data_IF_585268853438
#
_entry.id   IF_585268853438
#
_cell.length_a   1.000
_cell.length_b   1.000
_cell.length_c   1.000
_cell.angle_alpha   90.00
_cell.angle_beta   90.00
_cell.angle_gamma   90.00
#
_symmetry.space_group_name_H-M   'P 1'
#
loop_
_entity.id
_entity.type
_entity.pdbx_description
1 polymer ?
#
# COMPACT_ATOMS: atom_id res chain seq x y z
N UNK A 1 27.45 12.97 -10.02
CA UNK A 1 27.13 13.36 -8.79
C UNK A 1 25.71 14.26 -8.69
N UNK A 2 25.57 15.05 -9.73
CA UNK A 2 24.30 15.55 -9.98
C UNK A 2 23.12 15.28 -10.11
N UNK A 3 22.91 13.50 -10.65
CA UNK A 3 21.73 13.22 -10.40
C UNK A 3 21.00 13.03 -9.18
N UNK A 4 22.01 12.26 -8.39
CA UNK A 4 21.50 11.50 -7.27
C UNK A 4 21.35 13.35 -6.04
N UNK A 5 22.00 14.25 -6.11
CA UNK A 5 21.83 15.19 -5.27
C UNK A 5 20.44 16.04 -5.81
N UNK A 6 19.79 16.20 -6.88
CA UNK A 6 18.83 16.14 -7.48
C UNK A 6 17.47 14.99 -7.33
N UNK A 7 17.80 14.22 -7.41
CA UNK A 7 16.97 12.92 -7.18
C UNK A 7 16.83 12.51 -6.28
N UNK A 8 16.32 12.89 -4.93
CA UNK A 8 17.11 11.99 -3.40
C UNK A 8 16.11 10.83 -2.85
N UNK A 9 15.38 10.60 -3.61
CA UNK A 9 14.15 9.43 -4.06
C UNK A 9 14.38 8.38 -4.67
N UNK A 10 15.35 8.55 -5.70
CA UNK A 10 14.97 7.33 -6.76
C UNK A 10 16.02 6.36 -6.28
N UNK A 11 15.63 4.89 -6.72
CA UNK A 11 15.60 3.76 -6.66
C UNK A 11 17.37 3.64 -7.16
N UNK A 12 17.61 2.21 -6.71
CA UNK A 12 18.83 1.55 -6.86
C UNK A 12 18.74 1.41 -8.66
N UNK A 13 17.68 1.21 -9.37
CA UNK A 13 17.54 0.63 -10.35
C UNK A 13 17.16 1.67 -11.45
N UNK A 14 16.85 2.87 -11.08
CA UNK A 14 17.20 3.92 -11.72
C UNK A 14 18.63 4.93 -11.99
N UNK A 15 19.54 4.41 -10.53
CA UNK A 15 20.45 4.82 -10.89
C UNK A 15 21.43 3.89 -11.48
N UNK A 16 20.98 2.85 -11.59
CA UNK A 16 22.00 1.70 -12.83
C UNK A 16 21.61 2.45 -14.13
N UNK A 17 20.31 2.09 -14.24
CA UNK A 17 19.81 2.29 -15.64
C UNK A 17 20.06 3.90 -15.93
N UNK A 18 20.35 5.06 -15.61
CA UNK A 18 20.72 6.20 -15.31
C UNK A 18 22.58 6.27 -16.10
N UNK A 19 23.10 5.35 -15.05
CA UNK A 19 24.40 5.44 -15.65
C UNK A 19 24.94 4.34 -16.75
N UNK A 20 24.13 3.54 -17.48
CA UNK A 20 23.87 3.00 -17.95
C UNK A 20 23.27 3.71 -19.29
N UNK A 21 22.60 4.41 -19.58
CA UNK A 21 22.07 5.64 -20.14
C UNK A 21 23.25 6.28 -20.72
N UNK A 22 23.85 6.87 -19.67
CA UNK A 22 24.95 8.14 -19.78
C UNK A 22 26.02 7.41 -20.73
N UNK A 23 26.35 6.18 -20.21
CA UNK A 23 27.17 5.53 -20.75
C UNK A 23 27.13 5.16 -22.57
N UNK A 24 25.98 4.94 -23.09
CA UNK A 24 25.54 4.84 -24.15
C UNK A 24 25.31 5.57 -25.05
N UNK A 25 25.22 6.97 -24.39
CA UNK A 25 25.11 8.53 -24.65
C UNK A 25 26.57 9.40 -25.36
N UNK A 26 27.53 8.59 -24.50
CA UNK A 26 28.98 8.85 -25.11
C UNK A 26 29.48 8.17 -26.08
N UNK A 27 28.58 6.96 -26.57
CA UNK A 27 29.22 6.37 -27.50
C UNK A 27 28.82 6.97 -29.09
N UNK A 28 29.74 6.50 -29.74
CA UNK A 28 30.05 7.19 -31.36
C UNK A 28 28.45 6.48 -31.48
N UNK A 29 27.52 7.57 -32.35
CA UNK A 29 26.31 6.93 -33.00
C UNK A 29 25.57 6.30 -32.18
N UNK A 30 25.40 6.10 -30.67
CA UNK A 30 24.99 5.78 -29.59
C UNK A 30 24.61 4.32 -29.11
N UNK A 31 25.64 3.93 -30.01
CA UNK A 31 25.29 2.27 -30.08
C UNK A 31 26.99 1.55 -29.65
N UNK A 32 26.28 0.81 -28.70
CA UNK A 32 27.24 0.14 -27.45
C UNK A 32 28.34 -1.16 -28.36
N UNK A 33 29.46 -1.02 -28.32
CA UNK A 33 30.54 -1.57 -29.05
C UNK A 33 30.64 -3.24 -28.27
N UNK A 34 30.38 -2.89 -26.93
CA UNK A 34 30.59 -3.86 -26.31
C UNK A 34 29.60 -4.21 -25.22
N UNK A 35 29.47 -5.36 -24.03
CA UNK A 35 28.48 -5.38 -22.94
C UNK A 35 28.67 -4.34 -22.11
N UNK A 36 27.90 -3.54 -21.46
CA UNK A 36 27.79 -2.65 -20.41
C UNK A 36 26.99 -3.85 -19.15
N UNK A 37 27.67 -3.59 -18.28
CA UNK A 37 26.92 -3.72 -16.88
C UNK A 37 27.07 -2.87 -15.56
N UNK A 38 25.76 -2.14 -15.10
CA UNK A 38 25.72 -1.30 -14.04
C UNK A 38 25.43 -2.47 -12.23
N UNK A 39 25.88 -2.14 -11.58
CA UNK A 39 25.29 -2.69 -10.20
C UNK A 39 25.06 -1.55 -9.22
N UNK A 40 23.99 -1.07 -8.81
CA UNK A 40 23.67 0.33 -7.88
C UNK A 40 23.65 -0.26 -6.70
N UNK A 41 24.17 -0.62 -5.10
CA UNK A 41 23.21 -0.54 -3.91
C UNK A 41 23.20 0.68 -3.22
N UNK A 42 22.02 0.41 -2.41
CA UNK A 42 21.58 1.25 -1.90
C UNK A 42 21.09 1.08 -0.64
N UNK A 43 22.11 1.18 0.85
CA UNK A 43 22.06 0.89 1.99
C UNK A 43 20.81 1.88 3.02
N UNK A 44 20.11 1.57 3.20
CA UNK A 44 18.82 2.98 4.18
C UNK A 44 18.25 1.79 5.15
N UNK A 45 17.59 2.59 6.06
CA UNK A 45 16.28 2.20 6.67
C UNK A 45 15.35 1.30 6.18
N UNK A 46 14.78 0.49 6.71
CA UNK A 46 13.59 -0.03 5.99
C UNK A 46 12.78 0.93 6.28
N UNK A 47 11.74 1.64 5.00
CA UNK A 47 10.25 1.96 4.98
C UNK A 47 9.21 1.01 5.41
N UNK A 48 8.52 1.38 6.50
CA UNK A 48 7.68 0.47 6.61
C UNK A 48 5.88 1.34 6.80
N UNK A 49 5.00 0.35 6.41
CA UNK A 49 3.96 0.82 6.32
C UNK A 49 2.58 0.07 7.44
N UNK A 50 2.02 0.16 7.58
CA UNK A 50 0.61 -0.15 8.65
C UNK A 50 -0.62 0.36 7.45
N UNK A 51 -1.19 -1.12 7.23
CA UNK A 51 -2.55 -1.51 6.90
C UNK A 51 -3.37 -1.48 7.78
N UNK A 52 -4.50 -0.96 8.20
CA UNK A 52 -5.77 -1.18 8.88
C UNK A 52 -7.25 -1.63 7.76
N UNK A 53 -7.35 -2.93 8.09
CA UNK A 53 -9.00 -3.16 7.22
C UNK A 53 -9.21 -4.43 8.32
N UNK A 54 -11.02 -3.76 8.70
CA UNK A 54 -11.84 -4.30 9.11
C UNK A 54 -11.95 -4.04 10.26
N UNK A 55 -13.14 -4.44 11.42
CA UNK A 55 -13.21 -3.76 12.61
C UNK A 55 -12.50 -5.04 13.52
N UNK A 56 -11.90 -4.51 14.36
CA UNK A 56 -11.57 -5.76 15.72
C UNK A 56 -12.72 -6.86 16.15
N UNK A 57 -12.61 -7.92 16.08
CA UNK A 57 -13.74 -9.06 16.83
C UNK A 57 -14.33 -8.55 18.03
N UNK A 58 -13.76 -7.83 18.97
CA UNK A 58 -14.24 -7.28 20.29
C UNK A 58 -13.44 -5.80 20.13
N UNK A 59 -15.25 -5.36 20.36
CA UNK A 59 -15.22 -3.61 19.92
C UNK A 59 -14.11 -3.33 21.47
N UNK A 60 -14.30 -3.51 22.16
CA UNK A 60 -13.14 -2.99 23.50
C UNK A 60 -11.69 -2.78 23.38
N UNK A 61 -11.32 -3.62 22.06
CA UNK A 61 -9.73 -3.23 21.53
C UNK A 61 -9.81 -2.39 20.10
N UNK A 62 -11.25 -1.56 20.11
CA UNK A 62 -10.69 -0.41 19.09
C UNK A 62 -9.75 0.89 19.53
N UNK A 63 -9.96 1.09 20.62
CA UNK A 63 -8.84 1.84 21.32
C UNK A 63 -7.64 1.78 21.50
N UNK A 64 -7.36 0.12 21.41
CA UNK A 64 -6.27 -0.51 20.89
C UNK A 64 -5.80 -0.29 19.46
N UNK A 65 -6.33 -0.88 18.78
CA UNK A 65 -5.93 -0.53 17.30
C UNK A 65 -5.52 0.49 17.04
N UNK A 66 -6.99 1.52 17.40
CA UNK A 66 -6.46 3.16 17.01
C UNK A 66 -5.45 3.38 17.14
N UNK A 67 -4.59 3.46 18.88
CA UNK A 67 -3.38 3.48 19.30
C UNK A 67 -2.11 3.02 18.53
N UNK A 68 -2.57 1.87 18.33
CA UNK A 68 -1.41 1.15 17.84
C UNK A 68 -1.24 1.85 15.89
N UNK A 69 -2.17 1.89 15.35
CA UNK A 69 -2.09 3.40 14.06
C UNK A 69 -1.44 4.36 14.64
N UNK A 70 -1.92 5.13 15.36
CA UNK A 70 -1.08 6.24 16.16
C UNK A 70 0.15 6.37 16.22
N UNK A 71 0.53 5.67 16.76
CA UNK A 71 1.90 5.22 17.44
C UNK A 71 2.82 4.72 16.30
N UNK A 72 2.08 3.82 15.36
CA UNK A 72 3.35 3.43 14.04
C UNK A 72 3.91 4.73 13.25
N UNK A 73 5.03 3.95 13.18
CA UNK A 73 6.37 4.93 12.63
C UNK A 73 6.37 4.84 11.16
N UNK A 74 5.72 5.24 10.15
CA UNK A 74 5.74 4.88 9.27
C UNK A 74 4.50 5.09 8.23
N UNK A 75 4.36 4.72 6.89
CA UNK A 75 2.96 5.36 6.11
C UNK A 75 2.29 4.26 6.74
N UNK A 76 0.45 4.92 6.70
CA UNK A 76 -0.33 4.77 7.37
C UNK A 76 -1.29 4.69 6.15
N UNK A 77 -2.40 3.41 6.20
CA UNK A 77 -3.84 3.19 5.51
C UNK A 77 -4.40 2.98 6.08
N UNK A 78 -5.63 2.89 5.88
CA UNK A 78 -6.90 2.39 6.55
C UNK A 78 -8.01 2.19 5.55
N UNK A 79 -8.24 0.49 5.00
CA UNK A 79 -8.85 0.39 4.58
C UNK A 79 -9.96 -0.54 4.85
N UNK A 80 -11.53 0.52 4.68
CA UNK A 80 -12.90 0.31 5.07
C UNK A 80 -13.61 1.42 6.10
N UNK A 81 -14.27 1.50 5.42
CA UNK A 81 -15.21 2.91 6.47
C UNK A 81 -15.31 2.41 7.70
N UNK A 82 -15.69 0.81 8.64
CA UNK A 82 -16.08 0.97 10.15
C UNK A 82 -14.67 1.24 10.31
N UNK A 83 -13.91 0.69 9.86
CA UNK A 83 -11.92 0.82 10.43
C UNK A 83 -12.01 2.63 10.63
N UNK A 84 -12.26 2.82 9.80
CA UNK A 84 -11.80 4.81 9.20
C UNK A 84 -12.50 5.40 10.68
N UNK A 85 -14.10 4.74 10.91
CA UNK A 85 -14.61 5.66 11.35
C UNK A 85 -14.46 4.93 13.26
N UNK A 86 -14.21 3.92 13.35
CA UNK A 86 -13.41 3.71 14.70
C UNK A 86 -12.01 4.52 14.69
N UNK A 87 -11.06 4.55 13.99
CA UNK A 87 -10.10 4.97 13.89
C UNK A 87 -10.20 6.98 14.53
N UNK A 88 -11.35 7.11 13.61
CA UNK A 88 -11.91 8.74 14.00
C UNK A 88 -12.69 8.79 15.20
N UNK A 89 -13.57 8.10 15.44
CA UNK A 89 -13.77 8.52 17.01
C UNK A 89 -12.65 8.18 17.60
N UNK A 90 -12.13 7.36 18.26
CA UNK A 90 -11.13 6.84 18.70
C UNK A 90 -10.12 7.66 19.02
N UNK A 91 -9.30 8.53 18.06
CA UNK A 91 -8.66 9.64 18.09
C UNK A 91 -8.91 10.94 18.13
N UNK A 92 -10.52 11.38 18.00
CA UNK A 92 -11.04 12.32 17.43
C UNK A 92 -10.62 12.83 16.51
N UNK A 93 -10.07 12.10 15.38
CA UNK A 93 -9.95 12.99 14.10
C UNK A 93 -11.36 13.00 12.94
N UNK A 94 -11.30 13.90 12.16
CA UNK A 94 -12.18 14.12 11.81
C UNK A 94 -11.84 13.13 10.30
N UNK A 95 -13.04 12.83 9.79
CA UNK A 95 -13.09 12.07 9.12
C UNK A 95 -13.53 12.86 7.72
N UNK A 96 -13.09 12.91 6.16
CA UNK A 96 -13.44 14.32 5.45
C UNK A 96 -13.69 13.51 4.34
N UNK A 97 -14.53 13.14 3.53
CA UNK A 97 -14.77 12.34 2.36
C UNK A 97 -13.97 13.07 1.17
N UNK A 98 -13.24 12.99 0.02
CA UNK A 98 -12.59 13.43 -0.68
C UNK A 98 -13.64 13.05 -2.28
N UNK A 99 -14.77 14.18 -2.70
CA UNK A 99 -16.04 14.43 -3.32
C UNK A 99 -14.95 14.30 -4.81
N UNK A 100 -13.80 14.44 -4.93
CA UNK A 100 -12.71 14.95 -6.23
C UNK A 100 -12.54 13.38 -7.13
N UNK A 101 -12.30 12.57 -5.85
CA UNK A 101 -11.98 11.25 -6.38
C UNK A 101 -13.10 10.01 -6.30
N UNK A 102 -14.01 10.91 -6.93
CA UNK A 102 -15.12 9.81 -7.27
C UNK A 102 -15.08 9.26 -8.95
N UNK A 103 -15.25 8.32 -9.27
CA UNK A 103 -14.78 7.27 -10.10
C UNK A 103 -15.93 6.29 -10.40
N UNK A 104 -16.89 6.66 -11.87
CA UNK A 104 -17.90 5.23 -11.64
C UNK A 104 -17.42 3.79 -11.52
N UNK A 105 -16.04 3.36 -10.97
CA UNK A 105 -15.67 2.34 -11.12
C UNK A 105 -15.11 2.02 -9.48
N UNK A 106 -15.12 3.49 -8.88
CA UNK A 106 -14.43 2.89 -7.55
C UNK A 106 -15.09 4.01 -6.40
N UNK A 107 -15.65 3.32 -5.55
CA UNK A 107 -16.00 4.16 -4.21
C UNK A 107 -14.54 5.55 -3.56
N UNK A 108 -15.63 6.62 -3.58
CA UNK A 108 -14.68 8.26 -3.47
C UNK A 108 -14.05 7.55 -1.95
N UNK A 109 -12.09 8.25 -1.82
CA UNK A 109 -11.88 8.20 -1.14
C UNK A 109 -11.96 9.24 0.04
N UNK A 110 -11.59 8.76 1.58
CA UNK A 110 -11.62 10.07 2.48
C UNK A 110 -10.34 10.37 3.30
N UNK A 111 -10.13 11.47 3.38
CA UNK A 111 -8.80 11.71 4.47
C UNK A 111 -9.07 12.36 5.63
N UNK A 112 -7.98 11.90 6.12
CA UNK A 112 -7.86 12.02 8.08
C UNK A 112 -5.96 12.71 8.44
N UNK A 113 -6.35 13.35 9.52
CA UNK A 113 -4.75 13.56 9.64
C UNK A 113 -4.00 12.57 10.23
N UNK A 114 -2.83 12.67 9.43
CA UNK A 114 -1.54 11.55 10.05
C UNK A 114 -2.06 9.90 9.46
N UNK A 115 -2.83 10.05 8.19
CA UNK A 115 -3.09 8.70 7.11
C UNK A 115 -2.68 9.31 6.04
N UNK A 116 -2.08 8.24 5.79
CA UNK A 116 -1.36 8.45 4.18
C UNK A 116 -2.68 8.48 3.16
N UNK A 117 -3.50 7.38 3.41
CA UNK A 117 -4.64 6.88 2.48
C UNK A 117 -5.62 6.43 3.21
N UNK A 118 -6.90 7.26 2.72
CA UNK A 118 -7.93 6.25 3.78
C UNK A 118 -9.19 6.01 1.81
N UNK A 119 -9.24 4.16 1.88
CA UNK A 119 -10.07 4.18 0.81
C UNK A 119 -11.18 3.24 2.03
N UNK A 120 -12.40 2.89 0.63
CA UNK A 120 -13.11 1.99 0.82
C UNK A 120 -12.23 0.44 1.23
N UNK A 121 -13.27 -0.79 1.12
CA UNK A 121 -12.55 -1.87 2.60
C UNK A 121 -12.36 -2.97 1.04
N UNK A 122 -13.00 -3.69 0.97
CA UNK A 122 -12.29 -5.16 0.33
C UNK A 122 -12.55 -5.25 -1.38
N UNK A 123 -13.24 -4.41 -1.84
CA UNK A 123 -12.87 -3.78 -3.55
C UNK A 123 -11.53 -2.96 -3.81
N UNK A 124 -11.09 -2.57 -2.82
CA UNK A 124 -10.35 -1.36 -2.94
C UNK A 124 -8.93 -2.51 -3.20
N UNK A 125 -8.79 -3.17 -1.87
CA UNK A 125 -7.48 -4.40 -1.61
C UNK A 125 -7.61 -5.39 -2.24
N UNK A 126 -8.89 -5.56 -3.24
CA UNK A 126 -8.94 -6.91 -4.39
C UNK A 126 -8.09 -6.44 -5.83
N UNK A 127 -8.53 -4.98 -6.00
CA UNK A 127 -8.33 -4.60 -7.01
C UNK A 127 -6.84 -4.30 -7.00
N UNK A 128 -5.98 -4.03 -5.94
CA UNK A 128 -5.08 -4.05 -5.46
C UNK A 128 -3.86 -4.88 -5.66
N UNK A 129 -4.53 -6.15 -5.18
CA UNK A 129 -3.93 -7.45 -5.94
C UNK A 129 -3.52 -7.76 -6.90
N UNK A 130 -4.66 -7.30 -8.15
CA UNK A 130 -5.03 -7.92 -9.30
C UNK A 130 -4.11 -6.91 -10.35
N UNK A 131 -3.59 -5.49 -9.43
CA UNK A 131 -2.77 -4.51 -9.75
C UNK A 131 -1.21 -5.17 -9.82
N UNK A 132 -0.79 -5.56 -8.23
CA UNK A 132 0.42 -6.18 -8.51
C UNK A 132 0.87 -7.42 -8.69
N UNK A 133 -0.14 -8.51 -9.47
CA UNK A 133 0.04 -9.21 -10.36
C UNK A 133 -0.07 -9.43 -11.36
N UNK A 134 -0.39 -7.97 -12.21
CA UNK A 134 -0.02 -7.63 -13.41
C UNK A 134 1.21 -7.07 -13.85
N UNK A 135 1.51 -7.72 -14.71
CA UNK A 135 3.12 -7.94 -14.96
C UNK A 135 3.81 -5.89 -15.72
N UNK A 136 2.45 -5.20 -16.14
CA UNK A 136 2.52 -4.18 -16.72
C UNK A 136 3.32 -2.80 -16.25
N UNK A 137 2.96 -3.19 -14.66
CA UNK A 137 3.66 -1.92 -13.80
C UNK A 137 2.59 -0.49 -13.98
N UNK A 138 1.46 -0.63 -14.63
CA UNK A 138 0.54 0.11 -14.97
C UNK A 138 0.32 1.22 -13.47
N UNK A 139 0.84 2.92 -13.59
CA UNK A 139 0.55 3.45 -12.98
C UNK A 139 -0.78 4.17 -13.05
N UNK A 140 -2.19 3.33 -12.39
CA UNK A 140 -3.16 3.80 -11.71
C UNK A 140 -3.45 4.85 -10.77
N UNK A 141 -4.33 5.72 -11.36
CA UNK A 141 -4.49 6.76 -10.49
C UNK A 141 -5.78 7.24 -10.25
N UNK A 142 -6.24 5.55 -9.31
CA UNK A 142 -7.36 5.33 -8.59
C UNK A 142 -6.81 4.99 -7.12
N UNK A 143 -8.22 4.85 -6.28
CA UNK A 143 -7.76 4.56 -5.01
C UNK A 143 -6.98 3.31 -4.37
N UNK A 144 -6.91 1.91 -5.47
CA UNK A 144 -6.50 0.53 -5.98
C UNK A 144 -4.59 1.25 -6.27
N UNK A 145 -4.38 1.79 -7.22
CA UNK A 145 -3.36 2.61 -7.62
C UNK A 145 -2.67 2.83 -6.89
N UNK A 146 -3.37 3.64 -5.54
CA UNK A 146 -2.63 4.52 -4.89
C UNK A 146 -2.05 3.66 -3.64
N UNK A 147 -2.82 2.90 -3.61
CA UNK A 147 -2.52 1.59 -2.34
C UNK A 147 -1.41 1.03 -2.92
N UNK A 148 -1.27 0.05 -4.03
CA UNK A 148 -0.32 -0.43 -4.77
C UNK A 148 1.04 0.75 -4.48
N UNK A 149 0.65 1.40 -4.81
CA UNK A 149 2.30 2.74 -5.28
C UNK A 149 3.10 2.89 -3.54
N UNK A 150 1.51 2.90 -2.74
CA UNK A 150 1.91 3.07 -1.17
C UNK A 150 3.07 1.96 -0.53
N UNK A 151 2.10 0.51 -1.24
CA UNK A 151 2.95 -0.85 -0.56
C UNK A 151 4.34 -0.81 -1.37
N UNK A 152 4.41 -0.56 -2.28
CA UNK A 152 5.78 -0.97 -3.22
C UNK A 152 6.54 -0.18 -2.73
N UNK A 153 6.41 1.55 -2.35
CA UNK A 153 7.61 2.15 -2.05
C UNK A 153 7.86 1.84 -0.51
N UNK A 154 6.95 0.97 0.38
CA UNK A 154 7.73 0.21 1.65
C UNK A 154 8.41 -1.12 1.75
N UNK A 155 9.62 -1.60 2.40
CA UNK A 155 9.93 -2.57 2.51
C UNK A 155 9.36 -3.44 3.30
N UNK A 156 8.68 -3.02 4.57
CA UNK A 156 8.18 -3.85 5.44
C UNK A 156 6.37 -3.24 5.94
N UNK A 157 5.63 -4.35 5.25
CA UNK A 157 4.38 -3.76 4.86
C UNK A 157 3.41 -4.72 6.25
N UNK A 158 2.97 -3.64 7.09
CA UNK A 158 2.15 -4.57 8.26
C UNK A 158 0.57 -4.70 7.86
N UNK A 159 -0.31 -5.72 7.94
CA UNK A 159 -1.25 -5.94 7.90
C UNK A 159 -2.19 -6.15 9.52
N UNK A 160 -3.21 -4.93 10.06
CA UNK A 160 -3.73 -5.11 11.31
C UNK A 160 -5.30 -5.86 10.23
N UNK A 161 -5.62 -6.83 11.04
CA UNK A 161 -7.15 -7.39 9.81
C UNK A 161 -7.62 -7.84 10.97
N UNK A 162 -8.77 -7.13 11.18
CA UNK A 162 -10.11 -7.45 11.89
C UNK A 162 -10.88 -8.25 11.69
N UNK A 163 -11.09 -9.19 12.48
CA UNK A 163 -11.72 -10.40 12.49
C UNK A 163 -13.52 -10.17 12.66
N UNK A 164 -14.16 -8.77 13.36
CA UNK A 164 -15.11 -9.27 13.41
C UNK A 164 -15.97 -8.88 12.13
N UNK A 165 -17.23 -9.42 12.15
CA UNK A 165 -17.79 -9.70 10.51
C UNK A 165 -19.08 -8.97 10.99
N UNK A 166 -19.16 -7.83 10.13
CA UNK A 166 -20.13 -6.87 10.81
C UNK A 166 -21.80 -6.76 10.02
N UNK A 167 -22.40 -7.13 11.49
CA UNK A 167 -23.86 -7.33 11.74
C UNK A 167 -24.54 -6.26 10.67
N UNK A 168 -24.31 -5.56 10.23
CA UNK A 168 -24.87 -4.68 8.96
C UNK A 168 -25.79 -5.14 8.12
N UNK A 169 -24.75 -5.91 7.56
CA UNK A 169 -25.06 -6.83 5.91
C UNK A 169 -25.41 -7.85 6.90
N UNK A 170 -26.96 -8.41 7.08
CA UNK A 170 -27.19 -9.61 7.58
C UNK A 170 -27.83 -10.10 6.19
N UNK A 171 -26.71 -11.07 5.44
CA UNK A 171 -26.99 -11.34 4.15
C UNK A 171 -26.67 -12.87 4.89
N UNK A 172 -27.10 -13.80 4.57
CA UNK A 172 -26.80 -15.57 4.75
C UNK A 172 -25.58 -16.02 4.76
N UNK A 173 -24.84 -14.92 3.39
CA UNK A 173 -23.61 -15.49 2.75
C UNK A 173 -21.95 -13.93 3.73
N UNK A 174 -22.81 -14.35 4.56
CA UNK A 174 -21.64 -13.35 5.93
C UNK A 174 -20.64 -13.74 6.08
N UNK A 175 -20.58 -15.53 6.11
CA UNK A 175 -19.07 -15.84 6.40
C UNK A 175 -18.30 -15.78 4.90
N UNK A 176 -19.07 -15.40 4.42
CA UNK A 176 -18.29 -14.90 2.76
C UNK A 176 -17.28 -13.65 3.05
N UNK A 177 -17.45 -12.71 3.66
CA UNK A 177 -17.07 -11.49 3.97
C UNK A 177 -15.18 -11.47 4.46
N UNK A 178 -15.24 -12.06 5.68
CA UNK A 178 -14.34 -12.57 6.62
C UNK A 178 -13.48 -13.49 5.66
N UNK A 179 -14.04 -14.42 5.11
CA UNK A 179 -12.76 -15.15 4.58
C UNK A 179 -12.18 -14.51 2.88
N UNK A 180 -13.45 -13.77 2.71
CA UNK A 180 -13.18 -13.41 1.40
C UNK A 180 -11.92 -12.09 2.11
N UNK A 181 -12.18 -10.83 3.15
CA UNK A 181 -11.03 -10.61 3.62
C UNK A 181 -9.64 -11.31 3.86
N UNK A 182 -9.44 -11.97 4.55
CA UNK A 182 -8.59 -13.00 5.00
C UNK A 182 -7.68 -13.40 3.39
N UNK A 183 -8.42 -13.97 2.13
CA UNK A 183 -8.15 -14.49 1.45
C UNK A 183 -6.83 -13.79 0.49
N UNK A 184 -8.02 -12.03 0.20
CA UNK A 184 -7.30 -11.27 -0.57
C UNK A 184 -5.99 -10.85 -0.01
N UNK A 185 -5.96 -10.66 1.61
CA UNK A 185 -4.74 -10.57 2.17
C UNK A 185 -3.63 -10.94 2.71
N UNK A 186 -3.68 -12.00 2.27
CA UNK A 186 -3.19 -13.32 1.95
C UNK A 186 -2.27 -13.34 0.69
N UNK A 187 -3.79 -13.76 -0.44
CA UNK A 187 -3.15 -13.09 -1.86
C UNK A 187 -1.88 -11.61 -1.57
N UNK A 188 -2.17 -10.97 -1.58
CA UNK A 188 -1.47 -9.44 -1.23
C UNK A 188 0.19 -9.50 -0.54
N UNK A 189 -0.54 -10.37 0.56
CA UNK A 189 1.25 -10.66 1.15
C UNK A 189 2.17 -11.56 0.56
N UNK A 190 1.38 -12.87 -0.27
CA UNK A 190 1.83 -13.65 -1.04
C UNK A 190 2.95 -12.98 -2.34
N UNK A 191 1.97 -11.84 -2.85
CA UNK A 191 2.71 -11.49 -4.31
C UNK A 191 3.10 -10.18 -3.91
N UNK A 192 3.66 -9.49 -3.38
CA UNK A 192 4.59 -8.91 -2.02
C UNK A 192 5.67 -9.42 -1.64
N UNK A 193 5.51 -10.58 -1.41
CA UNK A 193 6.82 -11.54 -0.67
C UNK A 193 7.78 -11.97 -1.94
N UNK A 194 6.67 -12.58 -3.08
CA UNK A 194 7.49 -13.18 -3.84
C UNK A 194 8.01 -12.67 -5.15
N UNK A 195 7.09 -11.51 -5.49
CA UNK A 195 7.16 -11.09 -6.75
C UNK A 195 8.29 -9.19 -6.28
N UNK A 196 7.60 -9.09 -5.65
CA UNK A 196 8.14 -7.78 -4.69
C UNK A 196 9.36 -7.55 -3.83
N UNK A 197 9.59 -8.92 -2.91
CA UNK A 197 10.74 -9.43 -2.04
C UNK A 197 10.33 -8.55 -0.83
N UNK A 198 9.13 -7.84 -0.37
CA UNK A 198 8.81 -7.67 1.07
C UNK A 198 8.51 -8.23 1.57
N UNK A 199 9.00 -7.78 3.42
CA UNK A 199 8.46 -8.13 4.37
C UNK A 199 7.07 -7.58 4.41
N UNK A 200 6.57 -8.76 4.78
CA UNK A 200 5.03 -8.81 5.38
C UNK A 200 4.67 -9.83 6.89
N UNK A 201 4.33 -8.68 7.32
CA UNK A 201 3.74 -9.32 8.92
C UNK A 201 2.22 -8.57 8.75
N UNK A 202 1.31 -10.28 8.90
CA UNK A 202 -0.26 -10.05 9.57
C UNK A 202 -0.60 -10.35 10.61
N UNK A 203 -1.56 -9.38 11.11
CA UNK A 203 -1.44 -9.37 12.71
C UNK A 203 -3.34 -9.42 12.31
N UNK A 204 -4.07 -10.52 13.25
CA UNK A 204 -5.17 -10.59 13.01
C UNK A 204 -5.88 -9.66 14.76
N UNK A 205 -7.13 -9.29 14.31
CA UNK A 205 -7.57 -8.25 15.95
C UNK A 205 -8.73 -8.74 15.92
#
# INVERSE_FOLDING_TARGET
MDYLTNCPDVSSYEVAEHVVGEAISKEPHHINKDDMTCAALYFRNPREMLLFTGPPYDSARDAECASFLKNFVGDKAICGGTSAEIVSRELGRELKMDLSSISPDMPPMSTMDGVNLVTEGIFTLSKAATYLESVDGVRHNDPAGLLTGLMLRNDVITFLVGTRINEAHQDPNLPHDLELRRNIVQRLARTLETQYLKKVIIKYV
#
